data_IF_840292228388
#
_entry.id   IF_840292228388
#
_cell.length_a   1.000
_cell.length_b   1.000
_cell.length_c   1.000
_cell.angle_alpha   90.00
_cell.angle_beta   90.00
_cell.angle_gamma   90.00
#
_symmetry.space_group_name_H-M   'P 1'
#
loop_
_entity.id
_entity.type
_entity.pdbx_description
1 polymer ?
#
# COMPACT_ATOMS: atom_id res chain seq x y z
N UNK A 1 20.51 2.18 2.65
CA UNK A 1 19.05 2.83 1.75
C UNK A 1 19.68 4.00 1.55
N UNK A 2 20.28 4.66 0.21
CA UNK A 2 19.99 5.96 -0.63
C UNK A 2 18.23 6.29 -0.67
N UNK A 3 18.17 6.92 -0.07
CA UNK A 3 17.18 7.90 -1.27
C UNK A 3 16.76 8.05 -2.69
N UNK A 4 15.99 8.28 -3.44
CA UNK A 4 16.31 8.41 -5.24
C UNK A 4 14.76 8.90 -5.43
N UNK A 5 14.60 9.99 -6.30
CA UNK A 5 13.34 10.42 -6.54
C UNK A 5 13.02 10.41 -8.20
N UNK A 6 12.28 9.86 -8.28
CA UNK A 6 11.33 9.88 -10.00
C UNK A 6 10.46 11.18 -10.14
N UNK A 7 10.42 12.17 -11.35
CA UNK A 7 8.98 13.04 -11.31
C UNK A 7 8.63 12.66 -12.56
N UNK A 8 7.11 12.94 -11.25
CA UNK A 8 5.85 12.28 -12.19
C UNK A 8 5.45 13.47 -13.28
N UNK A 9 4.57 13.04 -14.09
CA UNK A 9 3.93 14.00 -15.14
C UNK A 9 3.70 15.52 -14.49
N UNK A 10 3.07 15.68 -13.58
CA UNK A 10 2.59 17.15 -12.90
C UNK A 10 4.07 17.50 -12.49
N UNK A 11 5.33 16.58 -12.31
CA UNK A 11 6.40 18.08 -12.15
C UNK A 11 6.77 16.87 -10.53
N UNK A 12 5.65 16.38 -9.98
CA UNK A 12 6.18 16.23 -8.48
C UNK A 12 7.09 14.92 -8.23
N UNK A 13 8.07 15.17 -7.04
CA UNK A 13 9.08 14.72 -6.93
C UNK A 13 8.60 13.06 -6.00
N UNK A 14 8.45 11.79 -6.81
CA UNK A 14 8.47 10.62 -5.58
C UNK A 14 9.71 9.61 -5.07
N UNK A 15 9.49 9.75 -4.33
CA UNK A 15 10.75 9.18 -3.50
C UNK A 15 10.33 7.81 -3.50
N UNK A 16 11.34 6.75 -3.54
CA UNK A 16 12.02 5.99 -3.22
C UNK A 16 13.13 5.15 -2.87
N UNK A 17 13.14 3.90 -2.57
CA UNK A 17 14.44 3.59 -1.80
C UNK A 17 14.48 2.28 -2.76
N UNK A 18 15.85 1.23 -3.12
CA UNK A 18 16.09 0.32 -3.85
C UNK A 18 17.13 -0.71 -3.13
N UNK A 19 16.48 -2.07 -2.72
CA UNK A 19 17.30 -3.01 -2.41
C UNK A 19 17.51 -4.62 -3.09
N UNK A 20 18.50 -5.09 -2.85
CA UNK A 20 18.50 -6.10 -4.07
C UNK A 20 19.47 -6.05 -5.01
N UNK A 21 19.79 -7.29 -5.75
CA UNK A 21 20.23 -7.26 -7.08
C UNK A 21 19.25 -6.78 -8.42
N UNK A 22 19.59 -5.42 -9.33
CA UNK A 22 18.47 -5.33 -10.00
C UNK A 22 18.23 -6.07 -11.20
N UNK A 23 19.27 -7.61 -11.69
CA UNK A 23 18.78 -8.40 -11.91
C UNK A 23 17.82 -9.71 -11.72
N UNK A 24 17.69 -9.11 -10.50
CA UNK A 24 16.66 -9.77 -9.87
C UNK A 24 15.46 -9.88 -10.42
N UNK A 25 14.05 -10.94 -9.31
CA UNK A 25 13.39 -10.56 -10.19
C UNK A 25 12.36 -9.14 -9.51
N UNK A 26 11.76 -8.33 -9.82
CA UNK A 26 11.54 -7.15 -9.27
C UNK A 26 9.92 -6.86 -8.94
N UNK A 27 10.54 -6.32 -7.63
CA UNK A 27 9.04 -6.08 -6.88
C UNK A 27 8.98 -4.85 -6.30
N UNK A 28 7.77 -4.24 -6.98
CA UNK A 28 7.56 -2.53 -6.16
C UNK A 28 6.37 -2.64 -4.84
N UNK A 29 7.02 -2.00 -4.08
CA UNK A 29 6.09 -2.18 -2.56
C UNK A 29 5.45 -1.10 -2.57
N UNK A 30 4.20 -0.70 -2.26
CA UNK A 30 3.43 0.42 -2.55
C UNK A 30 2.29 0.28 -1.06
N UNK A 31 3.17 1.47 -0.14
CA UNK A 31 2.65 1.68 1.42
C UNK A 31 0.98 1.96 1.57
N UNK A 32 0.51 1.76 2.73
CA UNK A 32 -1.02 2.39 2.70
C UNK A 32 -1.03 4.00 3.46
N UNK A 33 -2.43 4.01 3.61
CA UNK A 33 -2.51 5.53 4.18
C UNK A 33 -1.40 5.89 5.27
N UNK A 34 -1.19 7.41 4.99
CA UNK A 34 -0.14 8.00 5.84
C UNK A 34 0.78 7.50 6.37
N UNK A 35 1.74 6.34 5.72
CA UNK A 35 2.80 5.83 6.01
C UNK A 35 3.65 6.37 5.02
N UNK A 36 4.64 5.64 5.38
CA UNK A 36 5.99 5.71 4.07
C UNK A 36 6.98 4.14 3.83
N UNK A 37 7.96 4.58 2.94
CA UNK A 37 8.65 2.97 2.71
C UNK A 37 8.94 2.20 3.77
N UNK A 38 9.68 3.12 4.44
CA UNK A 38 10.28 2.41 5.96
C UNK A 38 9.27 1.31 6.36
N UNK A 39 8.19 1.47 6.52
CA UNK A 39 7.29 0.44 6.69
C UNK A 39 7.48 -1.04 6.28
N UNK A 40 8.17 -1.22 5.08
CA UNK A 40 8.48 -2.62 4.19
C UNK A 40 10.24 -2.84 4.84
N UNK A 41 11.07 -2.21 5.70
CA UNK A 41 11.56 -2.35 6.39
C UNK A 41 12.17 -4.25 6.91
N UNK A 42 11.04 -4.59 7.25
CA UNK A 42 11.32 -6.09 7.14
C UNK A 42 11.22 -7.02 6.24
N UNK A 43 10.55 -6.65 5.37
CA UNK A 43 10.31 -7.11 4.37
C UNK A 43 11.78 -6.95 2.81
N UNK A 44 12.13 -5.59 3.18
CA UNK A 44 13.43 -5.76 2.29
C UNK A 44 14.58 -5.91 3.07
N UNK A 45 14.90 -6.87 4.73
CA UNK A 45 15.78 -7.50 5.25
C UNK A 45 15.99 -7.95 4.56
N UNK A 46 14.79 -9.17 4.70
CA UNK A 46 14.18 -10.74 4.38
C UNK A 46 14.72 -10.88 2.97
N UNK A 47 14.07 -10.62 1.80
CA UNK A 47 14.32 -10.83 1.07
C UNK A 47 15.06 -10.26 -0.20
N UNK A 48 15.97 -8.79 0.38
CA UNK A 48 17.41 -8.24 -0.61
C UNK A 48 17.84 -8.99 -0.75
N UNK A 49 18.05 -10.44 -0.42
CA UNK A 49 19.56 -11.43 -1.07
C UNK A 49 18.56 -12.04 -2.38
N UNK A 50 17.48 -12.03 -2.56
CA UNK A 50 17.00 -12.74 -3.50
C UNK A 50 16.35 -12.28 -4.75
N UNK A 51 15.53 -10.74 -4.49
CA UNK A 51 15.00 -9.94 -5.35
C UNK A 51 15.39 -8.80 -5.57
N UNK A 52 14.90 -7.80 -6.58
CA UNK A 52 15.25 -6.75 -6.54
C UNK A 52 13.94 -5.97 -5.94
N UNK A 53 13.92 -4.76 -5.11
CA UNK A 53 12.63 -4.34 -4.24
C UNK A 53 13.07 -3.19 -4.01
N UNK A 54 12.01 -2.51 -4.43
CA UNK A 54 11.69 -1.10 -4.75
C UNK A 54 10.32 -0.71 -3.69
N UNK A 55 10.87 0.25 -2.84
CA UNK A 55 9.51 0.67 -2.43
C UNK A 55 9.60 2.33 -2.19
N UNK A 56 8.00 2.75 -3.03
CA UNK A 56 8.15 4.08 -3.07
C UNK A 56 7.28 4.85 -1.84
N UNK A 57 7.72 6.27 -1.57
CA UNK A 57 6.41 6.78 -0.56
C UNK A 57 5.90 7.32 -1.98
N UNK A 58 4.11 7.14 -1.59
CA UNK A 58 3.69 7.83 -2.11
C UNK A 58 3.48 9.34 -2.22
N UNK A 59 3.01 10.25 -3.48
CA UNK A 59 2.19 11.40 -3.30
C UNK A 59 2.01 12.11 -1.72
N UNK A 60 2.60 13.18 -1.54
CA UNK A 60 2.33 13.82 0.35
C UNK A 60 2.56 12.92 1.10
N UNK A 61 3.21 12.18 1.15
CA UNK A 61 3.69 11.09 2.37
C UNK A 61 5.12 11.04 1.86
N UNK A 62 5.67 10.92 3.32
CA UNK A 62 7.54 10.18 3.32
C UNK A 62 8.41 11.48 3.10
N UNK A 63 9.82 11.13 2.06
CA UNK A 63 10.01 12.30 1.46
C UNK A 63 10.06 12.43 0.00
N UNK A 64 8.72 12.06 -0.66
CA UNK A 64 7.60 12.48 -1.95
C UNK A 64 7.66 13.97 -1.59
N UNK A 65 7.12 14.75 -2.63
CA UNK A 65 6.46 15.96 -2.42
C UNK A 65 5.20 16.09 -2.03
N UNK A 66 4.63 17.27 -1.24
CA UNK A 66 3.54 16.83 -0.84
C UNK A 66 2.72 18.32 -1.27
N UNK A 67 2.10 18.22 -2.89
CA UNK A 67 1.53 19.33 -3.62
C UNK A 67 0.13 19.74 -2.33
N UNK A 68 0.19 21.11 -2.38
CA UNK A 68 -0.81 22.06 -1.56
C UNK A 68 -2.61 21.50 -2.56
N UNK A 69 -2.38 21.49 -3.42
CA UNK A 69 -3.33 21.27 -4.28
C UNK A 69 -4.77 20.05 -4.18
N UNK A 70 -5.74 19.92 -3.96
CA UNK A 70 -6.44 18.65 -3.73
C UNK A 70 -6.52 17.68 -4.96
N UNK A 71 -6.62 18.18 -6.38
CA UNK A 71 -6.75 17.33 -7.09
C UNK A 71 -5.38 16.48 -7.74
N UNK A 72 -4.41 17.08 -6.26
CA UNK A 72 -2.98 15.96 -6.93
C UNK A 72 -3.36 15.03 -5.87
N UNK A 73 -4.67 14.88 -5.11
CA UNK A 73 -4.60 13.44 -4.48
C UNK A 73 -6.40 12.88 -4.68
N UNK A 74 -7.38 13.59 -5.50
CA UNK A 74 -8.21 12.90 -6.06
C UNK A 74 -8.26 12.84 -7.65
N UNK A 75 -7.52 13.05 -7.81
CA UNK A 75 -7.25 12.65 -9.83
C UNK A 75 -6.30 11.26 -9.50
N UNK A 76 -7.31 10.19 -10.34
CA UNK A 76 -6.55 8.76 -10.03
C UNK A 76 -5.21 8.86 -11.32
N UNK A 77 -5.08 9.25 -12.37
CA UNK A 77 -4.56 9.34 -13.50
C UNK A 77 -2.94 9.71 -12.47
N UNK A 78 -2.89 10.54 -11.71
CA UNK A 78 -1.34 11.10 -10.99
C UNK A 78 -0.90 10.15 -9.88
N UNK A 79 -1.81 8.77 -9.87
CA UNK A 79 -1.45 7.88 -8.74
C UNK A 79 -0.79 6.65 -9.94
N UNK A 80 -1.05 6.93 -10.93
CA UNK A 80 -0.77 6.18 -12.05
C UNK A 80 0.59 6.33 -12.67
N UNK A 81 0.48 8.19 -12.97
CA UNK A 81 1.66 7.93 -13.38
C UNK A 81 3.29 8.12 -12.17
N UNK A 82 2.56 8.40 -10.73
CA UNK A 82 3.54 8.06 -9.98
C UNK A 82 4.30 6.53 -10.21
N UNK A 83 3.54 5.52 -10.35
CA UNK A 83 3.54 4.57 -10.38
C UNK A 83 5.03 4.06 -11.29
N UNK A 84 4.43 4.73 -12.49
CA UNK A 84 4.67 4.93 -13.61
C UNK A 84 6.31 5.46 -13.99
N UNK A 85 6.77 6.35 -13.32
CA UNK A 85 7.78 7.60 -13.14
C UNK A 85 9.02 6.30 -12.32
N UNK A 86 8.06 5.59 -11.01
CA UNK A 86 8.91 5.20 -9.82
C UNK A 86 9.83 3.61 -10.92
N UNK A 87 8.58 3.08 -11.54
CA UNK A 87 9.31 2.04 -12.37
C UNK A 87 10.38 2.12 -13.63
N UNK A 88 10.05 3.25 -14.00
CA UNK A 88 10.83 3.71 -15.33
C UNK A 88 12.47 3.96 -14.48
N UNK A 89 12.08 4.65 -13.72
CA UNK A 89 13.43 5.28 -12.76
C UNK A 89 14.29 3.89 -12.22
N UNK A 90 13.70 3.34 -11.45
CA UNK A 90 14.37 2.28 -10.66
C UNK A 90 14.64 0.85 -11.62
N UNK A 91 13.98 1.25 -13.16
CA UNK A 91 14.34 0.23 -13.92
C UNK A 91 13.90 -1.10 -14.10
N UNK A 92 12.45 -1.21 -13.53
CA UNK A 92 11.62 -2.13 -12.85
C UNK A 92 10.75 -2.96 -14.26
N UNK A 93 10.96 -3.94 -15.07
CA UNK A 93 10.93 -4.89 -16.36
C UNK A 93 9.58 -5.73 -15.32
N UNK A 94 9.05 -5.31 -15.88
CA UNK A 94 7.74 -6.56 -15.32
C UNK A 94 7.39 -6.90 -13.39
N UNK A 95 7.69 -5.71 -13.27
CA UNK A 95 7.76 -6.11 -11.44
C UNK A 95 6.22 -6.97 -10.75
N UNK A 96 6.48 -7.59 -10.05
CA UNK A 96 4.96 -7.69 -9.08
C UNK A 96 4.66 -6.17 -8.36
N UNK A 97 3.47 -5.84 -8.38
CA UNK A 97 3.05 -4.80 -7.72
C UNK A 97 2.83 -5.39 -6.06
N UNK A 98 3.10 -4.79 -5.22
CA UNK A 98 2.18 -5.00 -3.51
C UNK A 98 2.17 -3.59 -2.98
N UNK A 99 0.84 -3.72 -3.06
CA UNK A 99 0.05 -2.90 -2.31
C UNK A 99 -0.55 -3.41 -1.08
N UNK A 100 -0.21 -2.44 0.62
CA UNK A 100 -0.44 -2.10 1.37
C UNK A 100 -1.58 -1.37 1.67
N UNK A 101 -2.92 -2.08 2.05
CA UNK A 101 -4.62 -1.58 2.01
C UNK A 101 -4.81 0.09 1.35
N UNK A 102 -4.33 1.11 1.80
CA UNK A 102 -4.90 1.92 0.24
C UNK A 102 -3.72 1.98 -0.97
N UNK A 103 -2.59 1.59 -0.75
CA UNK A 103 -1.76 0.87 -1.47
C UNK A 103 -2.46 0.18 -2.98
N UNK A 104 -3.58 -0.56 -2.46
CA UNK A 104 -4.02 -1.24 -3.14
C UNK A 104 -5.27 -0.15 -4.37
N UNK A 105 -5.59 0.78 -3.64
CA UNK A 105 -6.20 1.71 -4.44
C UNK A 105 -4.84 2.43 -5.77
N UNK A 106 -3.86 2.78 -5.38
CA UNK A 106 -2.74 3.34 -6.22
C UNK A 106 -2.70 2.03 -7.21
N UNK A 107 -2.26 0.45 -7.03
CA UNK A 107 -2.09 -0.56 -8.22
C UNK A 107 -3.36 -0.44 -8.64
N UNK A 108 -4.82 -0.15 -8.50
CA UNK A 108 -6.06 -0.38 -9.31
C UNK A 108 -5.89 1.21 -10.33
N UNK A 109 -5.34 2.01 -9.77
CA UNK A 109 -5.20 3.40 -10.58
C UNK A 109 -4.18 3.25 -11.89
N UNK A 110 -3.08 2.43 -11.49
CA UNK A 110 -2.25 1.97 -12.37
C UNK A 110 -2.59 1.30 -13.06
N UNK A 111 -3.35 0.06 -12.80
CA UNK A 111 -3.70 -0.99 -13.84
C UNK A 111 -4.80 -0.16 -15.25
N UNK A 112 -6.05 0.51 -14.36
CA UNK A 112 -6.92 1.14 -14.70
C UNK A 112 -6.40 2.52 -16.48
N UNK A 113 -5.43 3.12 -15.69
CA UNK A 113 -4.67 4.15 -16.81
C UNK A 113 -3.70 3.27 -17.79
N UNK A 114 -2.83 2.49 -17.52
CA UNK A 114 -1.62 1.51 -18.15
C UNK A 114 -1.65 0.33 -18.40
N UNK A 115 -2.68 -0.77 -17.85
CA UNK A 115 -3.22 -2.04 -18.03
C UNK A 115 -2.05 -2.97 -17.71
N UNK A 116 -2.05 -3.89 -17.71
CA UNK A 116 -1.51 -4.71 -16.97
C UNK A 116 0.31 -5.09 -17.68
N UNK A 117 0.36 -4.74 -18.84
CA UNK A 117 1.26 -5.20 -19.78
C UNK A 117 2.70 -5.56 -18.77
N UNK A 118 2.84 -4.19 -18.39
CA UNK A 118 4.27 -4.25 -17.48
C UNK A 118 3.51 -4.94 -16.20
N UNK A 119 3.28 -5.71 -15.34
CA UNK A 119 3.12 -5.95 -14.55
C UNK A 119 2.81 -7.72 -14.50
N UNK A 120 4.00 -8.25 -13.78
CA UNK A 120 4.20 -9.62 -13.74
C UNK A 120 2.69 -10.46 -12.81
N UNK A 121 2.57 -9.45 -11.87
CA UNK A 121 1.41 -10.11 -10.98
C UNK A 121 1.61 -8.61 -9.61
N UNK A 122 -0.02 -9.36 -9.36
CA UNK A 122 -0.39 -8.15 -7.97
C UNK A 122 -0.46 -9.19 -6.98
N UNK A 123 0.11 -8.31 -5.83
CA UNK A 123 -0.02 -8.86 -4.38
C UNK A 123 -1.00 -7.75 -3.06
N UNK A 124 -2.37 -8.21 -2.94
CA UNK A 124 -2.63 -6.98 -1.61
C UNK A 124 -2.18 -7.42 -0.49
N UNK A 125 -1.66 -6.36 0.73
CA UNK A 125 -1.75 -6.74 1.64
C UNK A 125 -3.10 -5.94 2.32
N UNK A 126 -4.31 -6.37 3.05
CA UNK A 126 -5.09 -6.15 3.65
C UNK A 126 -5.96 -4.56 2.81
N UNK A 127 -5.86 -5.31 1.64
CA UNK A 127 -6.26 -4.49 0.37
C UNK A 127 -7.80 -4.14 0.44
N UNK A 128 -8.51 -2.46 0.25
CA UNK A 128 -9.38 -2.23 -0.20
C UNK A 128 -9.54 -1.97 -1.81
N UNK A 129 -11.11 -2.08 -2.05
CA UNK A 129 -12.16 -2.18 -2.92
C UNK A 129 -12.79 -1.39 -3.27
N UNK A 130 -12.63 0.08 -2.50
CA UNK A 130 -13.83 1.23 -2.84
C UNK A 130 -13.47 2.06 -1.92
N UNK A 131 -13.49 3.49 -2.41
CA UNK A 131 -13.28 4.57 -1.19
C UNK A 131 -14.54 5.38 -1.46
N UNK A 132 -14.47 6.47 -0.77
CA UNK A 132 -15.57 7.39 -0.95
C UNK A 132 -16.93 6.66 -0.47
N UNK A 133 -18.13 7.47 -1.18
CA UNK A 133 -19.84 6.87 -1.45
C UNK A 133 -19.75 5.52 -1.84
N UNK A 134 -19.06 5.02 -2.97
CA UNK A 134 -18.59 3.80 -3.00
C UNK A 134 -18.23 2.07 -2.04
N UNK A 135 -17.55 2.79 -1.13
CA UNK A 135 -17.51 1.77 -0.15
C UNK A 135 -18.62 1.25 0.73
N UNK A 136 -18.86 -0.03 0.83
CA UNK A 136 -20.22 -0.48 1.07
C UNK A 136 -19.51 -0.93 2.76
N UNK A 137 -20.47 -0.96 3.76
CA UNK A 137 -20.13 -1.05 5.18
C UNK A 137 -19.51 -2.90 5.65
N UNK A 138 -19.76 -3.65 4.52
CA UNK A 138 -19.15 -4.78 4.70
C UNK A 138 -17.44 -4.90 4.29
N UNK A 139 -17.59 -3.85 3.95
CA UNK A 139 -15.44 -3.43 3.52
C UNK A 139 -14.95 -2.84 4.48
N UNK A 140 -15.41 -2.53 5.92
CA UNK A 140 -15.49 -1.20 6.61
C UNK A 140 -14.93 -2.57 8.37
N UNK A 141 -13.43 -2.16 8.53
CA UNK A 141 -13.56 -2.35 10.31
C UNK A 141 -13.36 -1.42 10.96
N UNK A 142 -13.73 -1.73 12.63
CA UNK A 142 -14.44 -0.74 13.36
C UNK A 142 -13.12 0.33 13.74
N UNK A 143 -11.88 -0.07 13.12
CA UNK A 143 -10.86 0.90 13.23
C UNK A 143 -10.70 1.61 11.79
N UNK A 144 -11.27 1.67 11.18
CA UNK A 144 -11.03 2.60 9.85
C UNK A 144 -11.28 3.67 10.18
N UNK A 145 -10.03 4.28 9.20
CA UNK A 145 -9.45 5.86 9.42
C UNK A 145 -10.91 6.95 9.20
N UNK A 146 -11.70 6.62 8.36
CA UNK A 146 -12.83 7.47 8.11
C UNK A 146 -13.79 7.35 9.58
N UNK A 147 -13.48 6.70 10.16
CA UNK A 147 -14.54 6.81 11.73
C UNK A 147 -13.71 7.36 12.63
N UNK A 148 -12.51 8.01 12.53
CA UNK A 148 -12.24 8.85 13.49
C UNK A 148 -11.83 10.31 12.99
N UNK A 149 -12.48 11.41 13.20
CA UNK A 149 -12.31 12.43 12.44
C UNK A 149 -11.07 13.50 12.88
N UNK A 150 -10.37 13.10 14.09
CA UNK A 150 -9.48 13.69 14.97
C UNK A 150 -8.32 13.20 13.90
N UNK A 151 -8.09 12.07 13.34
CA UNK A 151 -6.99 11.70 12.61
C UNK A 151 -6.45 12.86 11.39
N UNK A 152 -7.79 13.75 11.20
CA UNK A 152 -7.57 14.46 9.96
C UNK A 152 -7.72 16.02 10.47
N UNK A 153 -7.58 16.40 11.54
CA UNK A 153 -7.71 17.38 12.32
C UNK A 153 -6.12 18.34 12.01
N UNK A 154 -6.42 19.63 12.49
CA UNK A 154 -5.24 20.45 11.98
C UNK A 154 -4.28 20.71 13.62
N UNK A 155 -5.56 20.31 14.85
CA UNK A 155 -4.83 20.38 16.12
C UNK A 155 -3.85 19.39 16.22
N UNK A 156 -2.94 19.10 16.23
CA UNK A 156 -1.68 18.53 16.30
C UNK A 156 -1.62 17.58 17.81
N UNK A 157 -2.15 18.20 18.89
CA UNK A 157 -1.75 17.19 19.93
C UNK A 157 -2.76 16.07 19.59
N UNK A 158 -4.39 16.42 19.41
CA UNK A 158 -5.48 15.73 19.21
C UNK A 158 -5.17 14.49 17.84
N UNK A 159 -4.41 14.74 17.00
CA UNK A 159 -3.77 14.20 15.36
C UNK A 159 -2.95 13.30 16.21
N UNK A 160 -2.22 13.54 16.74
CA UNK A 160 -1.20 12.20 17.37
C UNK A 160 -2.15 11.25 18.43
N UNK A 161 -3.02 12.01 18.94
CA UNK A 161 -3.61 10.76 19.94
C UNK A 161 -4.55 9.87 19.04
N UNK A 162 -5.01 10.17 18.06
CA UNK A 162 -5.42 9.56 17.48
C UNK A 162 -4.92 8.49 16.40
N UNK A 163 -3.50 9.34 15.75
CA UNK A 163 -2.72 8.30 15.14
C UNK A 163 -2.59 7.54 15.47
N UNK A 164 -1.67 7.84 17.52
CA UNK A 164 -1.47 6.42 18.00
C UNK A 164 -2.45 5.08 18.20
N UNK A 165 -3.31 5.62 18.38
CA UNK A 165 -4.50 4.91 18.64
C UNK A 165 -4.97 3.91 17.31
N UNK A 166 -4.81 4.35 15.98
CA UNK A 166 -4.41 3.70 14.67
C UNK A 166 -4.07 3.10 14.87
N UNK A 167 -2.40 3.51 14.77
CA UNK A 167 -1.58 2.41 14.50
C UNK A 167 -1.86 1.27 15.58
N UNK A 168 -1.90 1.37 17.10
CA UNK A 168 -1.96 0.19 17.45
C UNK A 168 -3.17 -0.73 17.26
N UNK A 169 -4.46 -0.15 16.41
CA UNK A 169 -5.39 -0.79 15.70
C UNK A 169 -5.09 -1.58 14.54
N UNK A 170 -4.03 -1.08 13.58
CA UNK A 170 -3.45 -1.85 12.93
C UNK A 170 -2.74 -3.46 12.79
N UNK A 171 -2.44 -3.42 14.18
CA UNK A 171 -1.96 -4.64 14.51
C UNK A 171 -2.61 -5.68 15.55
N UNK A 172 -3.09 -7.17 15.50
CA UNK A 172 -3.62 -7.59 16.11
C UNK A 172 -2.94 -7.52 17.64
N UNK A 173 -1.41 -7.62 17.77
CA UNK A 173 -0.38 -8.11 18.94
C UNK A 173 0.18 -6.68 18.67
N UNK A 174 0.66 -6.08 20.21
CA UNK A 174 1.20 -4.74 20.10
C UNK A 174 3.22 -5.21 19.15
N UNK A 175 3.34 -4.07 18.48
CA UNK A 175 4.27 -3.72 18.14
C UNK A 175 5.33 -3.37 19.45
N UNK A 176 6.70 -3.57 18.52
CA UNK A 176 8.08 -3.52 19.51
C UNK A 176 8.20 -1.56 19.51
N UNK A 177 8.34 -1.14 20.45
CA UNK A 177 8.62 0.42 20.62
C UNK A 177 9.25 1.47 20.02
N UNK A 178 10.73 0.55 19.15
CA UNK A 178 11.01 1.04 18.15
C UNK A 178 9.78 1.02 16.91
N UNK A 179 9.61 0.45 16.39
CA UNK A 179 8.36 -0.02 15.45
C UNK A 179 7.15 0.67 15.30
N UNK A 180 7.01 0.80 16.23
CA UNK A 180 5.76 1.65 16.99
C UNK A 180 5.78 3.46 16.26
N UNK A 181 7.29 3.58 17.44
CA UNK A 181 7.29 4.69 17.01
C UNK A 181 7.81 5.25 15.54
N UNK A 182 8.50 4.55 15.02
CA UNK A 182 8.54 4.83 13.61
C UNK A 182 7.20 5.03 12.60
N UNK A 183 6.57 3.93 13.01
CA UNK A 183 5.24 4.35 12.74
C UNK A 183 4.05 5.31 13.11
N UNK A 184 4.46 5.35 14.09
CA UNK A 184 3.60 6.75 14.62
C UNK A 184 4.08 8.29 13.73
N UNK A 185 5.29 8.33 14.10
CA UNK A 185 6.61 9.55 13.46
C UNK A 185 6.14 9.71 11.87
N UNK A 186 6.06 7.98 10.88
CA UNK A 186 5.64 8.36 9.58
C UNK A 186 4.48 9.12 9.18
N UNK A 187 3.63 8.77 10.33
CA UNK A 187 1.66 8.66 10.14
C UNK A 187 1.65 10.44 10.50
N UNK A 188 2.51 10.85 11.60
CA UNK A 188 2.51 12.17 12.06
C UNK A 188 3.08 13.51 11.07
N UNK A 189 4.10 13.08 9.97
CA UNK A 189 4.99 13.53 8.64
C UNK A 189 3.98 13.43 7.38
N UNK A 190 2.82 12.92 7.32
CA UNK A 190 1.72 13.18 6.27
C UNK A 190 0.97 14.31 6.90
N UNK A 191 0.85 15.57 6.41
CA UNK A 191 -0.38 16.56 6.60
C UNK A 191 -1.36 16.49 6.73
N UNK A 192 -1.99 16.81 7.27
CA UNK A 192 -3.48 16.84 7.73
C UNK A 192 -4.49 17.12 6.12
N UNK A 193 -3.97 18.01 5.30
CA UNK A 193 -4.74 18.41 3.86
C UNK A 193 -4.76 17.19 3.48
N UNK A 194 -3.43 16.27 2.86
CA UNK A 194 -3.11 15.23 2.13
C UNK A 194 -4.48 13.98 2.64
N UNK A 195 -4.11 13.90 3.90
CA UNK A 195 -4.85 12.81 4.89
C UNK A 195 -6.47 13.06 4.45
N UNK A 196 -7.07 14.18 4.74
CA UNK A 196 -8.39 14.70 4.42
C UNK A 196 -8.91 14.39 2.67
N UNK A 197 -7.69 15.02 1.77
CA UNK A 197 -7.68 14.93 0.28
C UNK A 197 -7.93 12.69 0.06
N UNK A 198 -7.06 12.65 0.31
CA UNK A 198 -6.87 10.90 -0.47
C UNK A 198 -8.60 10.10 -0.01
N UNK A 199 -9.18 10.79 0.84
CA UNK A 199 -10.41 10.07 0.76
C UNK A 199 -11.59 10.60 0.32
N UNK A 200 -11.36 11.75 -0.41
CA UNK A 200 -12.20 12.82 -0.92
C UNK A 200 -13.16 12.27 -2.03
N UNK A 201 -12.33 11.51 -2.61
CA UNK A 201 -12.78 11.31 -3.96
C UNK A 201 -14.02 9.91 -3.99
N UNK A 202 -14.60 9.45 -4.62
CA UNK A 202 -15.57 8.32 -4.41
C UNK A 202 -14.97 6.97 -5.78
N UNK A 203 -14.21 6.20 -5.67
CA UNK A 203 -13.76 5.49 -6.62
C UNK A 203 -14.20 3.82 -5.79
N UNK A 204 -14.52 2.92 -7.44
CA UNK A 204 -14.76 1.77 -7.14
C UNK A 204 -13.93 0.95 -7.95
N UNK A 205 -12.65 -0.16 -6.93
CA UNK A 205 -11.89 -1.07 -7.72
C UNK A 205 -11.83 -2.10 -8.36
N UNK A 206 -13.24 -2.71 -7.71
CA UNK A 206 -13.59 -3.67 -8.03
C UNK A 206 -13.65 -4.24 -9.49
N UNK A 207 -14.29 -3.20 -10.58
CA UNK A 207 -14.11 -3.17 -11.81
C UNK A 207 -12.44 -3.66 -12.53
N UNK A 208 -11.76 -2.70 -12.16
CA UNK A 208 -10.60 -3.07 -12.47
C UNK A 208 -9.71 -4.26 -11.71
N UNK A 209 -9.84 -4.79 -10.48
CA UNK A 209 -9.75 -6.02 -10.38
C UNK A 209 -10.15 -7.23 -11.14
N UNK A 210 -11.46 -6.97 -11.17
CA UNK A 210 -12.25 -8.04 -11.96
C UNK A 210 -11.55 -8.35 -13.33
N UNK A 211 -11.22 -7.55 -14.08
CA UNK A 211 -11.03 -6.98 -15.47
C UNK A 211 -9.14 -7.68 -15.08
N UNK A 212 -8.41 -7.27 -14.05
CA UNK A 212 -6.87 -7.84 -14.01
C UNK A 212 -7.03 -9.60 -14.20
N UNK A 213 -5.57 -10.19 -15.14
CA UNK A 213 -5.60 -11.75 -15.84
C UNK A 213 -4.39 -12.05 -15.04
N UNK A 214 -3.51 -11.50 -14.81
CA UNK A 214 -2.29 -12.25 -14.41
C UNK A 214 -2.66 -12.55 -13.16
N UNK A 215 -1.50 -13.14 -12.46
CA UNK A 215 -1.58 -13.62 -11.38
C UNK A 215 -1.97 -12.81 -10.26
N UNK A 216 -2.88 -13.28 -9.23
CA UNK A 216 -3.60 -12.54 -7.78
C UNK A 216 -2.93 -12.72 -6.29
N UNK A 217 -2.78 -12.64 -5.77
CA UNK A 217 -1.95 -12.71 -4.31
C UNK A 217 -3.05 -11.57 -3.10
N UNK A 218 -3.83 -12.15 -2.72
CA UNK A 218 -4.63 -11.35 -1.35
C UNK A 218 -4.02 -12.19 -0.32
N UNK A 219 -3.08 -11.18 0.62
CA UNK A 219 -3.14 -11.50 1.91
C UNK A 219 -3.76 -10.88 3.16
N UNK A 220 -4.33 -11.49 4.22
CA UNK A 220 -5.16 -10.94 4.77
C UNK A 220 -5.52 -11.00 6.07
N UNK A 221 -4.68 -10.47 6.98
CA UNK A 221 -5.11 -10.57 8.40
C UNK A 221 -6.61 -10.81 9.19
N UNK A 222 -6.63 -12.36 9.21
CA UNK A 222 -8.05 -12.86 10.06
C UNK A 222 -9.14 -11.91 10.98
N UNK A 223 -7.61 -11.05 11.87
CA UNK A 223 -8.19 -9.85 13.02
C UNK A 223 -7.80 -8.62 12.41
N UNK A 224 -7.97 -8.35 11.68
CA UNK A 224 -7.98 -7.09 10.65
C UNK A 224 -9.24 -5.91 11.02
N UNK A 225 -8.92 -5.02 12.11
CA UNK A 225 -9.77 -4.06 12.17
C UNK A 225 -10.34 -2.73 11.83
N UNK A 226 -9.35 -2.68 10.54
CA UNK A 226 -9.28 -1.50 10.06
C UNK A 226 -10.02 -1.38 8.42
N UNK A 227 -9.89 -2.74 7.93
CA UNK A 227 -10.53 -3.59 6.87
C UNK A 227 -10.98 -4.89 6.98
N UNK A 228 -12.24 -4.89 6.83
CA UNK A 228 -12.72 -6.16 7.11
C UNK A 228 -11.77 -7.13 6.12
N UNK A 229 -11.78 -8.72 6.94
CA UNK A 229 -11.10 -9.76 6.01
C UNK A 229 -12.17 -10.36 4.95
N UNK A 230 -13.50 -9.58 4.65
CA UNK A 230 -14.14 -10.40 4.03
C UNK A 230 -14.02 -9.72 2.25
N UNK A 231 -13.14 -8.04 2.66
CA UNK A 231 -13.17 -7.57 1.56
C UNK A 231 -11.65 -8.34 0.86
N UNK A 232 -10.91 -8.62 1.79
CA UNK A 232 -9.81 -9.77 1.24
C UNK A 232 -10.29 -10.98 0.45
N UNK A 233 -10.95 -11.49 0.82
CA UNK A 233 -11.48 -12.62 0.07
C UNK A 233 -12.37 -11.71 -0.75
N UNK A 234 -12.88 -11.10 -0.98
CA UNK A 234 -13.96 -10.41 -2.78
C UNK A 234 -12.70 -9.96 -3.76
N UNK A 235 -11.72 -9.31 -2.84
CA UNK A 235 -11.11 -8.68 -3.89
C UNK A 235 -10.15 -10.56 -4.73
N UNK A 236 -9.69 -11.33 -3.84
CA UNK A 236 -9.21 -12.68 -4.45
C UNK A 236 -10.64 -13.54 -5.66
N UNK A 237 -11.42 -13.40 -4.97
CA UNK A 237 -12.85 -13.65 -6.19
C UNK A 237 -12.97 -13.04 -7.41
N UNK A 238 -12.30 -11.85 -6.97
CA UNK A 238 -12.48 -10.77 -7.93
C UNK A 238 -11.96 -10.87 -9.64
N UNK A 239 -10.85 -11.18 -8.45
CA UNK A 239 -9.31 -11.52 -10.02
C UNK A 239 -9.41 -12.71 -10.46
N UNK A 240 -9.66 -13.02 -11.83
CA UNK A 240 -9.75 -14.05 -12.68
C UNK A 240 -8.20 -15.26 -12.32
N UNK A 241 -6.74 -15.14 -11.57
CA UNK A 241 -6.25 -15.58 -11.26
C UNK A 241 -5.51 -15.54 -9.39
N UNK A 242 -6.91 -14.95 -9.01
CA UNK A 242 -6.72 -14.47 -7.45
C UNK A 242 -6.51 -15.70 -6.82
N UNK A 243 -5.82 -15.64 -5.28
CA UNK A 243 -5.45 -16.20 -4.32
C UNK A 243 -5.37 -15.88 -3.43
N UNK A 244 -6.56 -16.47 -1.94
CA UNK A 244 -6.35 -15.94 -1.23
C UNK A 244 -5.70 -16.32 0.02
N UNK A 245 -4.77 -15.78 0.95
CA UNK A 245 -4.27 -16.51 1.96
C UNK A 245 -4.56 -15.79 3.15
N UNK A 246 -5.61 -16.46 4.07
CA UNK A 246 -5.65 -15.76 5.40
C UNK A 246 -4.58 -15.73 6.66
N UNK A 247 -4.16 -15.11 7.31
CA UNK A 247 -3.53 -14.50 8.34
C UNK A 247 -4.05 -14.77 9.67
N UNK A 248 -4.11 -15.85 9.96
CA UNK A 248 -4.66 -16.34 11.74
C UNK A 248 -4.39 -15.39 12.75
N UNK A 249 -4.99 -14.86 13.33
CA UNK A 249 -5.00 -14.08 14.51
C UNK A 249 -4.38 -12.73 13.99
N UNK A 250 -3.67 -12.34 13.02
CA UNK A 250 -3.45 -11.15 12.66
C UNK A 250 -4.10 -10.22 12.26
N UNK A 251 -3.61 -8.78 11.97
CA UNK A 251 -3.97 -7.66 12.15
C UNK A 251 -4.33 -7.13 10.68
N UNK A 252 -4.32 -5.82 10.71
CA UNK A 252 -4.32 -5.14 9.43
C UNK A 252 -2.53 -5.00 8.34
N UNK A 253 -1.60 -5.20 9.12
CA UNK A 253 -0.08 -5.40 8.31
C UNK A 253 0.55 -6.50 9.25
N UNK A 254 0.07 -7.61 8.33
CA UNK A 254 0.46 -9.17 8.13
C UNK A 254 2.01 -9.19 8.22
N UNK A 255 2.60 -8.10 7.18
CA UNK A 255 4.24 -7.85 6.77
C UNK A 255 5.08 -7.64 8.25
N UNK A 256 4.36 -6.79 9.31
CA UNK A 256 4.82 -6.36 10.25
C UNK A 256 4.53 -7.53 11.70
N UNK A 257 3.72 -7.95 11.89
CA UNK A 257 3.16 -9.08 12.83
C UNK A 257 3.50 -10.43 12.19
N UNK A 258 3.64 -11.38 11.11
CA UNK A 258 4.13 -12.00 10.65
C UNK A 258 5.49 -11.77 9.16
N UNK A 259 6.81 -11.16 9.46
CA UNK A 259 7.27 -10.74 8.55
C UNK A 259 7.54 -12.10 7.77
N UNK A 260 8.53 -13.23 8.36
CA UNK A 260 8.89 -14.46 7.82
C UNK A 260 7.98 -14.94 6.88
N UNK A 261 6.86 -15.51 7.27
CA UNK A 261 5.71 -15.97 6.53
C UNK A 261 5.39 -15.19 5.57
N UNK A 262 5.15 -13.79 5.76
CA UNK A 262 4.97 -12.72 4.43
C UNK A 262 6.25 -12.62 3.85
N UNK A 263 6.87 -12.58 3.88
CA UNK A 263 8.29 -12.89 3.26
C UNK A 263 8.23 -13.88 2.55
N UNK A 264 8.23 -15.39 3.21
CA UNK A 264 7.80 -16.29 1.92
C UNK A 264 7.16 -16.61 1.19
N UNK A 265 5.60 -16.11 1.69
CA UNK A 265 4.46 -16.30 0.57
C UNK A 265 4.73 -15.44 -0.48
N UNK A 266 5.54 -14.35 -0.26
CA UNK A 266 5.36 -12.97 -1.36
C UNK A 266 6.93 -13.80 -1.92
N UNK A 267 8.08 -14.44 -1.57
CA UNK A 267 8.95 -14.56 -2.72
C UNK A 267 8.30 -15.85 -3.49
N UNK A 268 7.50 -16.91 -3.09
CA UNK A 268 6.57 -17.63 -3.37
C UNK A 268 5.91 -17.30 -4.82
N UNK A 269 5.42 -16.53 -4.49
CA UNK A 269 4.06 -15.50 -5.47
C UNK A 269 5.03 -15.23 -6.17
N UNK A 270 6.20 -14.19 -6.40
CA UNK A 270 7.09 -13.74 -7.16
C UNK A 270 7.47 -14.64 -8.06
N UNK A 271 8.38 -15.71 -7.65
CA UNK A 271 8.14 -17.00 -8.60
C UNK A 271 7.13 -17.56 -9.17
N UNK A 272 6.68 -17.94 -9.09
CA UNK A 272 5.16 -18.02 -9.58
C UNK A 272 4.84 -17.04 -10.79
N UNK A 273 5.12 -15.40 -10.67
CA UNK A 273 4.79 -14.56 -11.65
C UNK A 273 6.05 -14.90 -12.74
N UNK A 274 7.05 -15.29 -12.93
CA UNK A 274 8.31 -15.17 -13.46
C UNK A 274 8.12 -16.33 -14.74
N UNK A 275 7.49 -17.44 -13.79
CA UNK A 275 7.34 -18.42 -14.97
C UNK A 275 6.55 -18.53 -15.81
#
# INVERSE_FOLDING_TARGET
MTTSFATSTDGTEIAFVSAGDPTAPPVLLIHGWAQQFTCWAPILDRLSDRLHLVAMDLRGHGASEKPGDRAAYTDTTLWADDVRAVMDAAGLDRPVLVGWSYGSRVIAAYLESSGEDRVAGVALAGGILAIGEARESWMVGPASPGLDRDLYTDDVPRRLVATARFVEACTAQPLDRATYARLVGANMLCPAHVRRALFDATVDFRPVYAAFSRPGLVMHGTGDRVVSPATGEAAARLMKQGRYLPYDGVGHAPFLEDPDRFAADLAAFVTECQG
#
